data_IF_483074828054
#
_entry.id   IF_483074828054
#
_cell.length_a   1.000
_cell.length_b   1.000
_cell.length_c   1.000
_cell.angle_alpha   90.00
_cell.angle_beta   90.00
_cell.angle_gamma   90.00
#
_symmetry.space_group_name_H-M   'P 1'
#
loop_
_entity.id
_entity.type
_entity.pdbx_description
1 polymer ?
#
# COMPACT_ATOMS: atom_id res chain seq x y z
N UNK A 1 25.19 -2.03 55.71
CA UNK A 1 24.35 -1.20 54.40
C UNK A 1 24.72 -1.12 53.28
N UNK A 2 26.06 -1.67 52.59
CA UNK A 2 26.96 -1.41 51.72
C UNK A 2 26.00 -2.33 50.73
N UNK A 3 26.10 -3.80 51.34
CA UNK A 3 25.69 -5.11 50.57
C UNK A 3 24.85 -4.37 49.73
N UNK A 4 23.52 -4.16 50.50
CA UNK A 4 22.21 -3.99 49.87
C UNK A 4 22.13 -3.32 49.26
N UNK A 5 22.91 -1.99 48.83
CA UNK A 5 23.04 -1.26 48.07
C UNK A 5 23.51 -1.19 47.17
N UNK A 6 24.32 -2.26 46.86
CA UNK A 6 24.95 -2.75 45.77
C UNK A 6 23.99 -3.93 45.20
N UNK A 7 23.40 -4.61 45.50
CA UNK A 7 22.45 -5.74 45.46
C UNK A 7 20.88 -5.25 44.60
N UNK A 8 20.79 -3.67 45.36
CA UNK A 8 19.70 -2.94 44.67
C UNK A 8 20.35 -2.32 43.29
N UNK A 9 21.42 -1.87 43.42
CA UNK A 9 21.92 -1.32 41.76
C UNK A 9 22.18 -2.38 41.14
N UNK A 10 22.67 -3.13 41.41
CA UNK A 10 22.76 -4.63 40.12
C UNK A 10 21.34 -5.13 39.72
N UNK A 11 20.55 -4.86 40.67
CA UNK A 11 19.16 -5.21 40.12
C UNK A 11 18.56 -4.39 39.02
N UNK A 12 18.94 -2.93 39.39
CA UNK A 12 17.85 -1.29 38.53
C UNK A 12 19.37 -1.86 36.87
N UNK A 13 19.98 -2.08 37.10
CA UNK A 13 21.01 -2.20 36.23
C UNK A 13 20.49 -3.59 34.89
N UNK A 14 20.48 -4.10 35.83
CA UNK A 14 19.71 -5.26 34.85
C UNK A 14 18.78 -5.32 34.42
N UNK A 15 17.57 -4.16 34.95
CA UNK A 15 16.14 -4.27 34.28
C UNK A 15 16.47 -3.48 33.26
N UNK A 16 17.27 -2.05 33.76
CA UNK A 16 17.24 -1.07 31.95
C UNK A 16 17.93 -2.20 31.35
N UNK A 17 18.88 -3.16 31.35
CA UNK A 17 19.58 -3.78 30.19
C UNK A 17 18.50 -4.52 29.32
N UNK A 18 17.68 -5.13 30.63
CA UNK A 18 16.48 -5.57 29.70
C UNK A 18 15.66 -5.11 29.30
N UNK A 19 15.19 -3.87 29.60
CA UNK A 19 14.58 -2.82 28.84
C UNK A 19 14.91 -2.57 27.49
N UNK A 20 15.69 -2.27 27.82
CA UNK A 20 16.87 -1.81 26.41
C UNK A 20 16.52 -2.35 25.27
N UNK A 21 17.33 -4.69 25.69
CA UNK A 21 17.38 -4.82 24.69
C UNK A 21 16.08 -5.24 24.07
N UNK A 22 14.50 -5.34 24.82
CA UNK A 22 13.41 -5.89 24.53
C UNK A 22 12.82 -4.52 23.37
N UNK A 23 13.59 -3.15 23.88
CA UNK A 23 13.20 -1.76 23.04
C UNK A 23 13.98 -1.94 21.53
N UNK A 24 15.43 -2.60 21.39
CA UNK A 24 16.20 -2.74 20.43
C UNK A 24 15.34 -3.78 19.18
N UNK A 25 15.05 -5.06 20.45
CA UNK A 25 14.24 -6.34 19.16
C UNK A 25 13.29 -5.44 18.62
N UNK A 26 12.36 -5.19 19.17
CA UNK A 26 10.88 -3.85 18.85
C UNK A 26 11.23 -3.68 17.72
N UNK A 27 12.50 -2.58 17.70
CA UNK A 27 12.43 -1.82 17.13
C UNK A 27 13.26 -2.40 15.13
N UNK A 28 13.74 -3.12 15.76
CA UNK A 28 14.54 -4.61 14.54
C UNK A 28 13.15 -5.23 13.96
N UNK A 29 12.52 -5.48 14.68
CA UNK A 29 10.66 -6.30 14.36
C UNK A 29 10.48 -4.88 13.18
N UNK A 30 10.39 -3.81 13.78
CA UNK A 30 9.26 -2.90 13.14
C UNK A 30 10.29 -2.42 11.86
N UNK A 31 11.29 -2.78 12.05
CA UNK A 31 12.28 -2.19 10.31
C UNK A 31 12.43 -3.27 9.33
N UNK A 32 11.91 -4.37 10.16
CA UNK A 32 11.68 -5.81 9.39
C UNK A 32 9.96 -5.75 8.86
N UNK A 33 9.16 -5.36 9.46
CA UNK A 33 7.94 -5.06 9.04
C UNK A 33 7.58 -3.45 8.64
N UNK A 34 7.53 -2.64 7.56
CA UNK A 34 7.65 -1.22 7.66
C UNK A 34 6.18 -1.67 7.79
N UNK A 35 5.09 -0.51 8.86
CA UNK A 35 4.10 -0.16 8.62
C UNK A 35 3.91 0.38 7.48
N UNK A 36 2.86 -0.53 7.02
CA UNK A 36 2.15 0.11 5.46
C UNK A 36 3.00 0.28 4.24
N UNK A 37 3.56 -1.00 3.69
CA UNK A 37 4.04 -0.68 2.42
C UNK A 37 3.06 -0.21 1.24
N UNK A 38 3.04 1.48 1.62
CA UNK A 38 2.47 2.65 0.68
C UNK A 38 2.51 1.89 -1.03
N UNK A 39 3.83 1.52 -0.86
CA UNK A 39 4.17 1.15 -2.59
C UNK A 39 3.95 -0.16 -3.03
N UNK A 40 2.92 -0.72 -1.94
CA UNK A 40 2.43 -2.16 -2.32
C UNK A 40 0.67 -2.13 -3.04
N UNK A 41 0.40 -1.09 -2.84
CA UNK A 41 -1.25 -0.61 -2.94
C UNK A 41 -1.34 -0.94 -4.37
N UNK A 42 -1.98 -1.82 -4.71
CA UNK A 42 -2.50 -2.26 -5.74
C UNK A 42 -4.30 -2.02 -5.78
N UNK A 43 -4.99 -1.05 -6.54
CA UNK A 43 -6.43 -0.45 -6.68
C UNK A 43 -7.01 -1.43 -7.81
N UNK A 44 -8.32 -1.93 -8.22
CA UNK A 44 -8.79 -2.62 -9.27
C UNK A 44 -10.27 -1.90 -8.48
N UNK A 45 -10.86 -0.92 -9.98
CA UNK A 45 -12.16 -0.98 -9.74
C UNK A 45 -12.64 -1.13 -11.31
N UNK A 46 -14.25 -1.50 -11.30
CA UNK A 46 -14.67 -1.98 -12.61
C UNK A 46 -15.73 -0.83 -12.43
N UNK A 47 -15.37 0.09 -13.67
CA UNK A 47 -16.47 1.27 -14.06
C UNK A 47 -17.29 1.28 -15.68
N UNK A 48 -18.29 1.21 -14.98
CA UNK A 48 -19.98 1.06 -16.38
C UNK A 48 -20.07 2.39 -16.79
N UNK A 49 -19.51 3.22 -17.58
CA UNK A 49 -19.93 4.54 -18.14
C UNK A 49 -21.11 4.29 -19.01
N UNK A 50 -21.92 5.42 -18.94
CA UNK A 50 -23.02 5.58 -20.64
C UNK A 50 -22.87 7.41 -20.54
N UNK A 51 -22.93 7.58 -21.68
CA UNK A 51 -22.80 9.08 -22.02
C UNK A 51 -23.56 9.41 -22.96
N UNK A 52 -24.76 10.44 -22.75
CA UNK A 52 -26.04 10.90 -23.73
C UNK A 52 -25.43 12.34 -24.02
N UNK A 53 -25.41 12.92 -24.97
CA UNK A 53 -26.15 12.21 -26.04
C UNK A 53 -24.90 11.55 -27.16
N UNK A 54 -23.70 11.30 -26.65
CA UNK A 54 -22.74 10.42 -27.32
C UNK A 54 -23.27 8.56 -27.57
N UNK A 55 -24.28 8.16 -27.11
CA UNK A 55 -24.69 6.82 -26.91
C UNK A 55 -23.85 5.93 -26.99
N UNK A 56 -22.96 5.72 -26.43
CA UNK A 56 -22.13 4.83 -26.32
C UNK A 56 -21.71 4.10 -24.32
N UNK A 57 -21.79 3.07 -24.82
CA UNK A 57 -21.66 2.11 -23.62
C UNK A 57 -20.00 2.35 -23.41
N UNK A 58 -19.73 2.03 -21.81
CA UNK A 58 -18.46 1.85 -21.54
C UNK A 58 -18.12 1.39 -20.63
N UNK A 59 -17.85 -0.24 -20.70
CA UNK A 59 -17.37 -1.07 -19.89
C UNK A 59 -16.27 -1.47 -19.25
N UNK A 60 -15.62 -1.83 -18.43
CA UNK A 60 -13.63 -1.50 -18.21
C UNK A 60 -13.58 -1.88 -16.67
N UNK A 61 -11.92 -1.56 -16.68
CA UNK A 61 -11.45 -1.96 -15.34
C UNK A 61 -10.28 -0.31 -15.68
N UNK A 62 -10.31 -0.20 -14.66
CA UNK A 62 -9.58 1.10 -14.24
C UNK A 62 -8.22 0.27 -13.03
N UNK A 63 -6.50 0.03 -13.10
CA UNK A 63 -5.88 -0.38 -12.48
C UNK A 63 -5.41 0.71 -12.15
N UNK A 64 -5.04 0.52 -10.50
CA UNK A 64 -4.16 1.62 -10.10
C UNK A 64 -2.95 0.80 -9.60
N UNK A 65 -1.94 0.98 -9.96
CA UNK A 65 -0.80 0.14 -9.61
C UNK A 65 0.40 1.19 -9.14
N UNK A 66 0.37 1.34 -7.58
CA UNK A 66 1.34 2.32 -6.95
C UNK A 66 2.30 1.90 -7.36
N UNK A 67 2.94 0.69 -6.98
CA UNK A 67 4.31 0.01 -7.11
C UNK A 67 4.93 0.58 -8.49
N UNK A 68 4.43 0.08 -9.25
CA UNK A 68 5.22 0.17 -10.54
C UNK A 68 4.68 1.57 -11.52
N UNK A 69 4.13 2.35 -10.61
CA UNK A 69 3.70 3.71 -10.85
C UNK A 69 3.01 4.03 -12.43
N UNK A 70 2.49 3.13 -12.40
CA UNK A 70 1.28 2.89 -13.56
C UNK A 70 -0.68 2.98 -13.17
N UNK A 71 -1.14 3.61 -14.44
CA UNK A 71 -2.42 3.70 -14.43
C UNK A 71 -2.57 2.70 -15.82
N UNK A 72 -3.34 1.67 -15.72
CA UNK A 72 -4.00 0.87 -17.03
C UNK A 72 -5.56 1.32 -16.89
N UNK A 73 -5.86 1.68 -18.17
CA UNK A 73 -8.08 1.71 -18.40
C UNK A 73 -7.90 0.63 -19.40
N UNK A 74 -8.77 -0.08 -19.44
CA UNK A 74 -9.02 -1.65 -20.65
C UNK A 74 -10.72 -1.26 -20.59
N UNK A 75 -11.38 -0.76 -21.45
CA UNK A 75 -12.84 -0.54 -22.03
C UNK A 75 -13.31 -1.07 -23.22
N UNK A 76 -14.51 -1.70 -22.67
CA UNK A 76 -15.10 -2.26 -24.03
C UNK A 76 -16.30 -1.07 -24.26
N UNK A 77 -15.93 -0.70 -25.07
CA UNK A 77 -17.15 0.69 -25.97
C UNK A 77 -18.16 -0.05 -26.99
N UNK A 78 -19.31 0.25 -26.52
CA UNK A 78 -20.78 -0.08 -27.70
C UNK A 78 -20.97 1.00 -27.91
N UNK A 79 -21.04 1.68 -29.13
CA UNK A 79 -21.90 2.73 -29.66
C UNK A 79 -23.08 2.32 -29.96
N UNK A 80 -24.50 3.02 -30.67
CA UNK A 80 -25.78 2.78 -30.42
C UNK A 80 -25.49 1.85 -31.79
N UNK A 81 -24.75 2.23 -33.08
CA UNK A 81 -24.93 1.41 -34.23
C UNK A 81 -24.09 -0.06 -33.68
N UNK A 82 -24.01 -0.16 -32.47
CA UNK A 82 -23.55 -1.63 -31.95
C UNK A 82 -22.17 -2.00 -32.56
N UNK A 83 -21.00 -0.76 -32.82
CA UNK A 83 -19.82 -1.08 -32.88
C UNK A 83 -19.15 -1.07 -31.88
N UNK A 84 -18.36 -1.82 -31.67
CA UNK A 84 -17.32 -2.44 -30.28
C UNK A 84 -16.27 -2.46 -31.03
N UNK A 85 -15.47 -1.19 -29.58
CA UNK A 85 -14.00 -1.10 -30.01
C UNK A 85 -13.64 -1.28 -28.07
N UNK A 86 -12.70 -1.22 -28.97
CA UNK A 86 -11.80 -1.85 -27.24
C UNK A 86 -10.91 -0.31 -27.09
N UNK A 87 -11.10 -0.04 -26.26
CA UNK A 87 -9.52 1.55 -25.57
C UNK A 87 -9.02 0.52 -24.61
N UNK A 88 -7.83 0.57 -24.43
CA UNK A 88 -6.50 0.36 -23.85
C UNK A 88 -5.14 1.72 -23.63
N UNK A 89 -5.53 2.00 -22.68
CA UNK A 89 -4.12 2.67 -22.13
C UNK A 89 -3.48 2.51 -20.71
N UNK A 90 -1.83 2.66 -21.00
CA UNK A 90 -1.38 2.40 -20.22
C UNK A 90 -0.82 3.92 -19.68
N UNK A 91 -0.54 4.21 -18.82
CA UNK A 91 0.20 5.45 -18.37
C UNK A 91 1.12 4.99 -17.35
N UNK A 92 2.29 5.48 -17.53
CA UNK A 92 3.47 5.57 -16.19
C UNK A 92 3.27 6.89 -15.50
N UNK A 93 3.38 6.81 -14.28
CA UNK A 93 3.78 8.30 -13.44
C UNK A 93 4.88 8.63 -13.43
N UNK A 94 5.54 9.66 -13.51
CA UNK A 94 6.84 10.41 -13.40
C UNK A 94 6.43 10.85 -12.25
N UNK A 95 6.99 10.95 -11.45
CA UNK A 95 7.13 11.46 -9.83
C UNK A 95 7.98 12.87 -9.84
#
# INVERSE_FOLDING_TARGET
MHHYQRTVLNSITLLILAVSLALLILHVRQQRYPLSDLNAFLCTTRTVTSVQPGNFHADGNIVLDFKNKRITLQYDIITAQQIKKVLYRDVYIKA
#
